data_IF_594861591565
#
_entry.id   IF_594861591565
#
_cell.length_a   1.000
_cell.length_b   1.000
_cell.length_c   1.000
_cell.angle_alpha   90.00
_cell.angle_beta   90.00
_cell.angle_gamma   90.00
#
_symmetry.space_group_name_H-M   'P 1'
#
loop_
_entity.id
_entity.type
_entity.pdbx_description
1 polymer ?
#
# COMPACT_ATOMS: atom_id res chain seq x y z
N UNK A 1 5.28 16.26 -2.58
CA UNK A 1 5.64 16.21 -2.92
C UNK A 1 5.00 14.48 -2.74
N UNK A 2 5.47 12.96 -3.38
CA UNK A 2 4.42 12.31 -4.05
C UNK A 2 5.74 11.01 -3.99
N UNK A 3 5.00 10.14 -3.22
CA UNK A 3 6.31 8.41 -3.08
C UNK A 3 5.27 7.11 -3.12
N UNK A 4 5.26 6.10 -3.86
CA UNK A 4 4.69 5.07 -4.06
C UNK A 4 5.08 3.65 -3.04
N UNK A 5 5.12 3.44 -2.45
CA UNK A 5 5.00 1.66 -1.88
C UNK A 5 4.34 0.69 -2.22
N UNK A 6 4.48 -0.77 -2.84
CA UNK A 6 4.05 -1.79 -3.00
C UNK A 6 5.00 -2.78 -2.99
N UNK A 7 4.39 -4.18 -2.15
CA UNK A 7 5.10 -5.49 -2.14
C UNK A 7 4.68 -6.60 -2.34
N UNK A 8 3.38 -6.58 -3.74
CA UNK A 8 3.01 -7.63 -3.96
C UNK A 8 3.07 -9.36 -4.03
N UNK A 9 4.52 -9.74 -4.25
CA UNK A 9 5.26 -10.62 -4.15
C UNK A 9 5.36 -11.34 -2.90
N UNK A 10 5.99 -10.18 -1.91
CA UNK A 10 6.02 -10.48 -0.26
C UNK A 10 4.49 -11.08 -0.11
N UNK A 11 3.44 -10.73 -0.40
CA UNK A 11 1.98 -11.02 0.03
C UNK A 11 1.70 -12.35 -0.27
N UNK A 12 2.62 -13.36 -1.29
CA UNK A 12 2.43 -14.41 -1.43
C UNK A 12 2.48 -15.45 -0.57
N UNK A 13 3.99 -14.28 0.19
CA UNK A 13 4.57 -15.24 1.27
C UNK A 13 3.71 -14.69 3.04
N UNK A 14 3.36 -13.42 3.08
CA UNK A 14 2.88 -12.78 4.04
C UNK A 14 2.29 -11.73 3.89
N UNK A 15 0.82 -11.61 3.98
CA UNK A 15 0.28 -10.51 3.23
C UNK A 15 0.08 -9.40 4.40
N UNK A 16 0.17 -9.48 5.92
CA UNK A 16 0.53 -8.82 6.61
C UNK A 16 2.32 -8.42 6.69
N UNK A 17 2.89 -8.88 6.21
CA UNK A 17 4.28 -8.13 5.61
C UNK A 17 4.28 -7.35 4.52
N UNK A 18 3.61 -7.68 3.41
CA UNK A 18 3.48 -6.58 2.61
C UNK A 18 2.92 -5.90 2.69
N UNK A 19 1.58 -5.55 3.36
CA UNK A 19 1.02 -4.63 4.02
C UNK A 19 1.36 -3.53 4.84
N UNK A 20 2.56 -4.13 5.88
CA UNK A 20 3.96 -3.10 6.40
C UNK A 20 4.66 -2.35 5.39
N UNK A 21 5.28 -3.39 4.45
CA UNK A 21 6.12 -2.92 3.87
C UNK A 21 5.95 -2.07 2.98
N UNK A 22 4.90 -2.18 1.76
CA UNK A 22 3.91 -1.38 1.30
C UNK A 22 3.57 0.31 2.34
N UNK A 23 3.34 0.50 2.76
CA UNK A 23 3.66 1.75 4.11
C UNK A 23 5.19 2.01 3.95
N UNK A 24 5.72 1.33 4.40
CA UNK A 24 7.71 1.27 4.54
C UNK A 24 7.88 2.41 3.72
N UNK A 25 7.86 1.82 2.35
CA UNK A 25 8.85 1.92 1.10
C UNK A 25 7.75 3.12 0.55
N UNK A 26 6.48 3.38 0.40
CA UNK A 26 6.31 4.69 0.54
C UNK A 26 7.05 5.93 1.18
N UNK A 27 6.50 6.19 2.12
CA UNK A 27 7.32 6.73 3.47
C UNK A 27 8.75 7.17 3.10
N UNK A 28 9.24 5.77 2.64
CA UNK A 28 11.29 6.08 2.63
C UNK A 28 11.49 6.18 1.48
N UNK A 29 10.59 6.33 0.36
CA UNK A 29 10.95 7.14 -0.79
C UNK A 29 10.28 8.38 -0.45
N UNK A 30 9.67 9.10 0.39
CA UNK A 30 8.75 9.99 0.57
C UNK A 30 10.10 11.13 1.23
N UNK A 31 10.87 10.18 2.47
CA UNK A 31 11.91 10.70 2.87
C UNK A 31 13.44 11.98 2.74
N UNK A 32 13.53 12.12 1.42
CA UNK A 32 14.24 12.81 0.60
C UNK A 32 13.45 14.10 0.22
N UNK A 33 12.33 14.20 0.20
CA UNK A 33 11.73 15.62 0.19
C UNK A 33 11.61 16.44 1.35
N UNK A 34 11.60 17.69 1.46
CA UNK A 34 11.56 18.77 2.09
C UNK A 34 9.91 19.13 2.56
N UNK A 35 9.48 17.88 3.40
CA UNK A 35 8.28 18.06 4.01
C UNK A 35 8.28 18.52 5.61
N UNK A 36 6.78 19.16 5.96
CA UNK A 36 7.01 20.13 7.45
C UNK A 36 6.96 19.37 8.18
N UNK A 37 6.26 18.37 8.52
CA UNK A 37 6.24 17.03 9.54
C UNK A 37 5.32 15.79 8.61
N UNK A 38 5.78 14.48 9.69
CA UNK A 38 5.00 13.54 9.26
C UNK A 38 3.31 13.19 9.06
N UNK A 39 3.11 14.29 10.69
CA UNK A 39 1.75 13.96 10.78
C UNK A 39 0.53 14.46 9.42
N UNK A 40 1.62 15.75 8.82
CA UNK A 40 0.90 16.49 7.56
C UNK A 40 0.84 15.26 6.18
N UNK A 41 1.43 14.02 6.56
CA UNK A 41 1.74 13.13 4.97
C UNK A 41 0.35 12.60 5.38
N UNK A 42 -0.37 12.49 3.81
CA UNK A 42 -1.77 11.87 3.57
C UNK A 42 -1.76 10.55 2.49
N UNK A 43 -2.11 9.71 2.54
CA UNK A 43 -2.24 8.21 2.23
C UNK A 43 -3.39 8.19 1.35
N UNK A 44 -3.39 7.55 -0.14
CA UNK A 44 -4.50 6.95 -0.70
C UNK A 44 -3.55 5.71 -0.97
N UNK A 45 -4.58 4.35 -0.55
CA UNK A 45 -4.52 2.70 -0.57
C UNK A 45 -5.62 2.02 -1.05
N UNK A 46 -4.55 1.54 -2.09
CA UNK A 46 -5.07 1.08 -3.61
C UNK A 46 -5.19 -0.25 -3.49
N UNK A 47 -6.40 -0.71 -3.41
CA UNK A 47 -6.39 -2.45 -3.22
C UNK A 47 -6.48 -3.30 -4.38
N UNK A 48 -5.75 -4.57 -4.83
CA UNK A 48 -6.23 -5.03 -5.79
C UNK A 48 -6.18 -6.45 -5.58
N UNK A 49 -6.90 -7.33 -5.83
CA UNK A 49 -7.34 -8.93 -4.79
C UNK A 49 -8.41 -9.30 -5.63
N UNK A 50 -8.29 -10.71 -5.64
CA UNK A 50 -9.00 -11.75 -5.78
C UNK A 50 -10.10 -12.07 -4.85
N UNK A 51 -10.51 -11.78 -4.22
CA UNK A 51 -11.20 -11.80 -2.80
C UNK A 51 -12.09 -12.28 -2.52
N UNK A 52 -12.98 -12.96 -3.57
CA UNK A 52 -13.89 -13.57 -3.85
C UNK A 52 -13.34 -15.18 -3.76
N UNK A 53 -12.05 -15.49 -4.11
CA UNK A 53 -11.38 -16.88 -4.26
C UNK A 53 -11.38 -17.26 -2.75
N UNK A 54 -10.87 -18.70 -2.37
CA UNK A 54 -10.87 -19.18 -1.10
C UNK A 54 -9.85 -18.57 -0.51
N UNK A 55 -9.62 -18.00 0.68
CA UNK A 55 -8.57 -17.82 1.39
C UNK A 55 -7.61 -16.40 1.23
N UNK A 56 -8.56 -15.74 -0.27
CA UNK A 56 -8.19 -14.32 -0.52
C UNK A 56 -8.50 -13.09 0.39
N UNK A 57 -9.90 -13.21 0.38
CA UNK A 57 -10.64 -12.49 1.65
C UNK A 57 -9.67 -12.22 2.92
N UNK A 58 -9.70 -13.41 3.37
CA UNK A 58 -9.26 -13.28 4.83
C UNK A 58 -7.66 -12.91 4.42
N UNK A 59 -6.82 -13.30 3.78
CA UNK A 59 -5.38 -12.77 3.32
C UNK A 59 -5.32 -10.52 3.15
N UNK A 60 -6.78 -10.63 2.35
CA UNK A 60 -6.51 -9.21 2.18
C UNK A 60 -7.10 -8.09 3.45
N UNK A 61 -8.02 -8.73 4.47
CA UNK A 61 -7.69 -8.33 5.67
C UNK A 61 -6.94 -8.55 6.35
N UNK A 62 -5.89 -9.54 6.75
CA UNK A 62 -4.48 -9.63 7.55
C UNK A 62 -3.66 -8.41 6.85
N UNK A 63 -3.46 -8.46 5.66
CA UNK A 63 -3.08 -6.99 4.90
C UNK A 63 -3.53 -5.74 5.67
N UNK A 64 -4.93 -5.68 5.73
CA UNK A 64 -5.28 -3.90 6.17
C UNK A 64 -5.43 -4.19 7.51
N UNK A 65 -5.17 -5.02 8.41
CA UNK A 65 -5.30 -5.32 9.59
C UNK A 65 -3.78 -4.45 9.83
N UNK A 66 -2.75 -5.15 9.32
CA UNK A 66 -1.11 -5.06 9.71
C UNK A 66 -0.66 -3.73 8.86
N UNK A 67 -1.45 -3.15 8.51
CA UNK A 67 -1.33 -1.78 7.63
C UNK A 67 -1.74 -0.82 8.67
N UNK A 68 -3.18 -1.15 9.38
CA UNK A 68 -3.53 0.00 10.03
C UNK A 68 -2.89 -0.03 11.39
N UNK A 69 -2.82 -1.06 11.72
CA UNK A 69 -1.65 -1.47 13.35
C UNK A 69 -0.15 -0.12 13.08
N UNK A 70 0.65 -0.47 12.21
CA UNK A 70 1.75 0.26 11.84
C UNK A 70 1.44 1.93 11.50
N UNK A 71 0.58 2.30 10.55
CA UNK A 71 -0.19 3.54 10.09
C UNK A 71 -0.40 4.22 12.23
N UNK A 72 -1.26 3.64 12.50
CA UNK A 72 -1.31 4.14 13.99
C UNK A 72 -0.24 4.13 14.49
N UNK A 73 1.04 2.96 14.43
CA UNK A 73 1.91 3.79 15.46
C UNK A 73 2.98 4.83 14.71
N UNK A 74 2.62 5.13 13.44
CA UNK A 74 3.94 6.09 13.27
C UNK A 74 3.00 7.35 12.77
N UNK A 75 1.68 7.58 12.90
CA UNK A 75 0.72 8.58 12.69
C UNK A 75 0.73 9.36 11.68
N UNK A 76 0.54 8.07 10.44
CA UNK A 76 0.20 8.62 9.40
C UNK A 76 -1.39 8.07 8.76
N UNK A 77 -2.33 8.19 8.38
CA UNK A 77 -3.52 7.76 8.39
C UNK A 77 -4.01 8.09 6.48
N UNK A 78 -4.56 6.88 6.13
CA UNK A 78 -5.67 6.75 4.70
C UNK A 78 -6.79 7.91 4.85
N UNK A 79 -6.76 8.83 3.51
CA UNK A 79 -7.39 9.58 3.62
C UNK A 79 -8.32 9.57 2.36
N UNK A 80 -7.90 8.66 1.69
CA UNK A 80 -8.63 8.32 -0.16
C UNK A 80 -8.18 6.51 -0.22
N UNK A 81 -8.96 6.20 -1.46
CA UNK A 81 -8.36 4.95 -1.67
C UNK A 81 -9.76 4.52 -2.70
N UNK A 82 -8.77 3.34 -3.25
CA UNK A 82 -9.82 2.60 -3.93
C UNK A 82 -9.87 0.65 -3.87
N UNK A 83 -10.66 0.04 -4.52
CA UNK A 83 -10.56 -1.17 -4.71
C UNK A 83 -10.99 -1.87 -6.03
N UNK A 84 -10.40 -3.03 -6.03
CA UNK A 84 -10.29 -3.96 -7.29
C UNK A 84 -10.91 -5.28 -6.90
N UNK A 85 -11.67 -6.36 -6.72
CA UNK A 85 -11.81 -7.01 -6.12
C UNK A 85 -11.99 -8.13 -7.00
N UNK A 86 -11.61 -8.06 -8.30
CA UNK A 86 -11.93 -9.05 -9.38
C UNK A 86 -10.40 -9.47 -10.10
N UNK A 87 -9.35 -9.28 -9.33
CA UNK A 87 -8.38 -9.48 -9.67
C UNK A 87 -7.99 -11.07 -10.23
N UNK A 88 -9.03 -11.63 -11.13
CA UNK A 88 -8.89 -13.26 -11.44
C UNK A 88 -8.98 -12.76 -13.25
N UNK A 89 -8.68 -14.32 -13.90
CA UNK A 89 -9.10 -14.19 -15.18
C UNK A 89 -9.09 -15.82 -15.24
N UNK A 90 -10.12 -16.27 -16.40
CA UNK A 90 -9.71 -17.49 -16.90
C UNK A 90 -9.46 -17.90 -17.74
N UNK A 91 -8.52 -18.39 -18.08
CA UNK A 91 -7.78 -19.19 -19.15
C UNK A 91 -7.68 -20.96 -19.58
N UNK A 92 -8.86 -21.10 -20.37
CA UNK A 92 -9.55 -22.74 -20.30
C UNK A 92 -9.93 -23.07 -19.08
N UNK A 93 -9.73 -24.06 -18.67
CA UNK A 93 -10.02 -24.41 -17.56
C UNK A 93 -9.63 -24.08 -16.19
N UNK A 94 -8.86 -23.19 -16.33
CA UNK A 94 -7.42 -22.97 -15.05
C UNK A 94 -8.20 -21.44 -14.94
N UNK A 95 -7.96 -20.89 -13.50
CA UNK A 95 -8.37 -19.20 -12.82
C UNK A 95 -7.39 -18.79 -12.43
N UNK A 96 -6.49 -18.00 -13.41
CA UNK A 96 -5.26 -17.11 -12.94
C UNK A 96 -5.44 -16.24 -12.34
N UNK A 97 -4.83 -16.11 -10.96
CA UNK A 97 -5.51 -14.88 -10.34
C UNK A 97 -4.09 -13.62 -10.36
N UNK A 98 -4.21 -12.65 -9.86
CA UNK A 98 -2.84 -11.82 -9.49
C UNK A 98 -2.40 -12.15 -7.63
N UNK A 99 -1.30 -11.85 -7.88
CA UNK A 99 -1.17 -11.55 -6.07
C UNK A 99 -1.59 -10.43 -5.61
N UNK A 100 -2.36 -10.69 -4.28
CA UNK A 100 -3.14 -9.65 -3.06
C UNK A 100 -2.36 -8.35 -3.32
N UNK A 101 -2.48 -7.30 -3.71
CA UNK A 101 -1.62 -5.85 -4.15
C UNK A 101 -2.23 -4.48 -3.29
N UNK A 102 -1.38 -4.30 -2.09
CA UNK A 102 -1.94 -2.82 -1.47
C UNK A 102 -0.94 -2.16 -2.55
N UNK A 103 -1.41 -0.95 -3.18
CA UNK A 103 -0.55 -0.24 -3.23
C UNK A 103 -0.86 1.47 -2.53
N UNK A 104 0.26 2.46 -1.71
CA UNK A 104 0.23 3.27 -0.92
C UNK A 104 1.30 3.83 -1.57
N UNK A 105 -0.12 5.35 -2.00
CA UNK A 105 1.09 6.36 -2.13
C UNK A 105 0.78 7.79 -1.41
N UNK A 106 1.73 7.82 -0.73
CA UNK A 106 1.86 9.20 0.48
C UNK A 106 1.91 10.03 -0.24
N UNK A 107 1.16 11.73 0.01
CA UNK A 107 1.41 12.60 -0.35
C UNK A 107 1.70 13.62 0.79
N UNK A 108 2.60 14.59 0.57
CA UNK A 108 2.92 16.02 1.47
C UNK A 108 3.10 17.51 0.40
N UNK A 109 2.24 18.16 1.63
CA UNK A 109 3.32 19.42 0.92
C UNK A 109 4.95 20.19 1.25
N UNK A 110 5.64 20.23 0.22
CA UNK A 110 7.06 20.53 0.22
C UNK A 110 6.83 22.16 0.02
N UNK A 111 7.39 22.42 1.04
CA UNK A 111 7.44 24.04 1.37
C UNK A 111 8.99 24.19 -0.24
N UNK A 112 9.94 23.57 -0.26
CA UNK A 112 11.17 24.14 -0.92
C UNK A 112 11.44 22.82 -1.94
N UNK A 113 11.38 23.08 -3.09
CA UNK A 113 11.70 21.54 -3.69
C UNK A 113 12.95 21.77 -3.93
N UNK A 114 13.85 23.14 -4.02
CA UNK A 114 15.30 22.46 -4.02
C UNK A 114 16.03 22.23 -2.94
N UNK A 115 15.92 21.80 -1.91
CA UNK A 115 16.04 20.89 -0.23
C UNK A 115 15.81 19.51 -0.77
N UNK A 116 15.23 18.65 -2.17
CA UNK A 116 15.17 17.61 -2.03
C UNK A 116 16.78 16.64 -2.39
N UNK A 117 17.03 15.69 -1.46
CA UNK A 117 17.72 15.08 -1.97
C UNK A 117 17.61 13.83 -3.26
N UNK A 118 18.66 13.22 -4.14
CA UNK A 118 18.64 11.70 -4.65
C UNK A 118 20.00 11.57 -5.11
#
# INVERSE_FOLDING_TARGET
>A
ATAVGEQPIKGLLSPAAMGRLAVAEALTNLVWAAVTSLDEVKCSANWMWASKLAGEGAAMWDACEAMCDMMKAIGVAVDGGKDSLSMAARVGDETVKAPGALVVTVYAACPDVTLTLT
#
